data_IF_628661753624
#
_entry.id   IF_628661753624
#
_cell.length_a   1.000
_cell.length_b   1.000
_cell.length_c   1.000
_cell.angle_alpha   90.00
_cell.angle_beta   90.00
_cell.angle_gamma   90.00
#
_symmetry.space_group_name_H-M   'P 1'
#
loop_
_entity.id
_entity.type
_entity.pdbx_description
1 polymer ?
#
# COMPACT_ATOMS: atom_id res chain seq x y z
N UNK A 1 -6.00 -12.62 11.42
CA UNK A 1 -4.58 -11.73 11.32
C UNK A 1 -5.18 -10.55 12.35
N UNK A 2 -4.13 -9.42 13.21
CA UNK A 2 -4.31 -8.74 13.96
C UNK A 2 -3.51 -7.57 13.86
N UNK A 3 -4.14 -6.51 13.97
CA UNK A 3 -3.33 -4.95 14.00
C UNK A 3 -2.46 -4.96 14.78
N UNK A 4 -1.43 -4.36 15.12
CA UNK A 4 -1.34 -4.20 16.40
C UNK A 4 -1.94 -3.20 17.81
N UNK A 5 -2.06 -2.81 19.04
CA UNK A 5 -2.66 -1.80 19.49
C UNK A 5 -2.85 -0.80 19.32
N UNK A 6 -3.84 -0.32 18.89
CA UNK A 6 -4.22 1.64 18.95
C UNK A 6 -3.66 1.08 17.32
N UNK A 7 -3.72 0.58 16.55
CA UNK A 7 -3.33 0.19 14.67
C UNK A 7 -4.31 -0.51 14.48
N UNK A 8 -5.00 0.01 13.38
CA UNK A 8 -5.86 -0.38 12.35
C UNK A 8 -5.29 -1.57 10.38
N UNK A 9 -5.62 -1.86 10.00
CA UNK A 9 -4.87 -3.24 9.06
C UNK A 9 -4.90 -1.50 8.00
N UNK A 10 -3.96 -0.91 6.93
CA UNK A 10 -3.43 -0.26 6.02
C UNK A 10 -2.78 1.21 7.12
N UNK A 11 -2.86 0.85 8.21
CA UNK A 11 -2.09 2.08 8.90
C UNK A 11 -0.88 1.82 8.74
N UNK A 12 -0.31 3.96 8.62
CA UNK A 12 1.43 3.70 8.13
C UNK A 12 2.24 3.54 9.74
N UNK A 13 3.26 2.51 9.18
CA UNK A 13 4.20 2.01 10.27
C UNK A 13 5.80 2.89 10.16
N UNK A 14 5.79 3.01 8.75
CA UNK A 14 7.01 3.84 8.80
C UNK A 14 6.97 4.66 6.86
N UNK A 15 7.04 6.07 7.15
CA UNK A 15 6.19 6.98 6.43
C UNK A 15 7.57 7.17 5.47
N UNK A 16 7.10 7.45 4.19
CA UNK A 16 7.74 8.21 3.09
C UNK A 16 8.48 9.24 3.95
N UNK A 17 9.30 9.69 3.10
CA UNK A 17 10.11 11.37 2.90
C UNK A 17 9.17 12.36 2.22
N UNK A 18 9.04 13.72 2.73
CA UNK A 18 8.58 14.58 1.82
C UNK A 18 8.63 14.90 0.71
N UNK A 19 10.40 14.21 0.26
CA UNK A 19 10.59 14.97 -0.79
C UNK A 19 11.61 13.55 -1.35
N UNK A 20 11.54 13.73 -2.64
CA UNK A 20 12.33 12.98 -3.37
C UNK A 20 13.03 13.24 -4.50
N UNK A 21 14.15 12.64 -5.13
CA UNK A 21 14.99 12.75 -6.65
C UNK A 21 14.32 11.31 -7.73
N UNK A 22 14.58 11.86 -8.59
CA UNK A 22 15.13 10.45 -9.79
C UNK A 22 15.86 9.61 -9.32
N UNK A 23 15.65 8.47 -9.51
CA UNK A 23 16.92 7.13 -9.22
C UNK A 23 16.86 6.87 -7.79
N UNK A 24 16.02 7.71 -7.02
CA UNK A 24 15.76 7.49 -5.39
C UNK A 24 14.61 6.37 -5.48
N UNK A 25 14.63 5.50 -4.02
CA UNK A 25 13.15 4.71 -3.61
C UNK A 25 12.63 5.46 -3.05
N UNK A 26 11.11 5.83 -2.99
CA UNK A 26 10.26 6.07 -1.83
C UNK A 26 9.89 4.85 -1.61
N UNK A 27 9.53 5.08 -0.05
CA UNK A 27 9.44 3.67 0.74
C UNK A 27 8.58 3.56 1.99
N UNK A 28 6.67 2.90 2.06
CA UNK A 28 6.05 3.53 3.36
C UNK A 28 6.00 1.22 3.28
N UNK A 29 5.74 1.72 4.63
CA UNK A 29 5.73 0.16 5.48
C UNK A 29 4.18 0.59 6.30
N UNK A 30 3.19 -0.68 6.15
CA UNK A 30 2.32 -0.67 6.57
C UNK A 30 1.65 -1.51 7.49
N UNK A 31 0.49 -1.90 8.37
CA UNK A 31 0.05 -2.35 8.70
C UNK A 31 -0.40 -3.47 7.60
N UNK A 32 -0.35 -4.82 7.82
CA UNK A 32 -0.40 -5.37 6.17
C UNK A 32 -1.43 -6.60 6.67
N UNK A 33 -2.34 -6.92 6.15
CA UNK A 33 -2.93 -8.24 5.84
C UNK A 33 -1.83 -9.34 5.01
N UNK A 34 -2.60 -10.76 5.30
CA UNK A 34 -1.74 -11.71 4.42
C UNK A 34 -2.43 -11.41 3.07
N UNK A 35 -1.50 -11.43 1.80
CA UNK A 35 -1.59 -11.19 0.25
C UNK A 35 -2.64 -12.53 -0.04
N UNK A 36 -2.59 -13.41 0.70
CA UNK A 36 -3.81 -14.32 0.18
C UNK A 36 -4.95 -14.68 0.69
N UNK A 37 -5.22 -13.69 0.87
CA UNK A 37 -7.04 -12.57 1.37
C UNK A 37 -7.32 -12.42 0.72
N UNK A 38 -6.27 -11.69 -0.66
CA UNK A 38 -7.22 -11.21 -1.82
C UNK A 38 -6.71 -11.62 -3.13
N UNK A 39 -6.29 -13.26 -3.04
CA UNK A 39 -6.48 -13.82 -4.17
C UNK A 39 -7.76 -14.71 -4.21
N UNK A 40 -8.25 -14.99 -3.35
CA UNK A 40 -9.56 -15.66 -3.05
C UNK A 40 -10.97 -14.48 -4.08
N UNK A 41 -10.61 -13.13 -3.97
CA UNK A 41 -11.54 -12.46 -4.40
C UNK A 41 -11.91 -11.84 -5.84
N UNK A 42 -10.49 -12.02 -6.60
CA UNK A 42 -10.02 -10.79 -7.74
C UNK A 42 -9.76 -11.50 -9.30
N UNK A 43 -11.06 -11.05 -9.90
CA UNK A 43 -10.46 -11.23 -11.53
C UNK A 43 -9.38 -10.08 -12.08
N UNK A 44 -9.00 -9.20 -10.63
CA UNK A 44 -8.67 -8.00 -11.15
C UNK A 44 -8.27 -7.10 -9.50
N UNK A 45 -6.51 -7.25 -9.09
CA UNK A 45 -6.79 -6.81 -8.57
C UNK A 45 -5.08 -6.14 -7.89
N UNK A 46 -4.70 -5.01 -7.51
CA UNK A 46 -3.58 -4.33 -7.17
C UNK A 46 -3.72 -4.02 -5.86
N UNK A 47 -2.48 -4.85 -5.16
CA UNK A 47 -2.01 -4.61 -4.12
C UNK A 47 -1.17 -3.10 -3.83
N UNK A 48 -0.81 -2.26 -4.64
CA UNK A 48 -0.29 -0.91 -4.87
C UNK A 48 -0.82 -0.65 -5.83
N UNK A 49 -0.58 1.22 -5.63
CA UNK A 49 -0.61 1.70 -6.27
C UNK A 49 0.37 3.25 -6.29
N UNK A 50 1.28 3.82 -7.13
CA UNK A 50 1.32 4.82 -7.63
C UNK A 50 0.71 5.95 -7.68
N UNK A 51 0.11 6.83 -6.79
CA UNK A 51 -0.83 8.16 -7.36
C UNK A 51 0.02 9.50 -7.77
N UNK A 52 -0.71 9.95 -8.72
CA UNK A 52 0.05 11.33 -8.86
C UNK A 52 -0.85 12.45 -8.50
N UNK A 53 -1.14 13.45 -8.05
CA UNK A 53 -2.05 14.32 -8.00
C UNK A 53 -1.85 15.58 -8.63
N UNK A 54 -3.54 16.11 -9.71
CA UNK A 54 -3.48 16.74 -10.50
C UNK A 54 -4.01 17.92 -9.63
N UNK A 55 -3.51 19.15 -9.56
CA UNK A 55 -3.70 20.77 -8.88
C UNK A 55 -5.14 20.53 -9.94
N UNK A 56 -5.18 21.03 -11.36
CA UNK A 56 -6.13 21.13 -12.48
C UNK A 56 -7.46 20.78 -12.03
N UNK A 57 -7.31 19.42 -11.77
CA UNK A 57 -8.73 18.97 -11.50
C UNK A 57 -9.15 18.06 -10.06
N UNK A 58 -7.95 18.18 -9.19
CA UNK A 58 -8.01 18.68 -7.59
C UNK A 58 -8.59 17.20 -7.31
N UNK A 59 -8.10 15.94 -8.28
CA UNK A 59 -7.89 14.38 -7.87
C UNK A 59 -6.70 13.68 -8.63
N UNK A 60 -6.41 12.42 -7.65
CA UNK A 60 -5.35 11.51 -7.70
C UNK A 60 -5.67 10.37 -8.98
N UNK A 61 -4.34 10.97 -9.61
CA UNK A 61 -4.56 9.55 -11.04
C UNK A 61 -3.43 8.44 -10.13
N UNK A 62 -3.72 7.03 -11.04
CA UNK A 62 -2.91 6.29 -10.53
C UNK A 62 -1.76 6.55 -11.86
N UNK A 63 -0.90 6.17 -11.84
CA UNK A 63 0.69 6.34 -12.93
C UNK A 63 1.12 4.82 -12.93
N UNK A 64 1.07 4.40 -11.69
CA UNK A 64 1.70 2.72 -11.81
C UNK A 64 1.04 2.16 -10.82
N UNK A 65 1.22 0.38 -11.04
CA UNK A 65 0.48 -0.55 -9.94
C UNK A 65 1.42 -1.57 -9.91
N UNK A 66 1.12 -2.47 -8.96
CA UNK A 66 1.88 -3.68 -8.96
C UNK A 66 2.64 -4.46 -9.81
N UNK A 67 2.01 -4.80 -11.14
CA UNK A 67 2.26 -5.15 -12.14
C UNK A 67 3.33 -4.03 -12.72
N UNK A 68 4.01 -3.11 -12.63
CA UNK A 68 5.06 -2.55 -12.82
C UNK A 68 6.43 -2.72 -12.32
N UNK A 69 7.10 -2.21 -13.14
CA UNK A 69 8.31 -3.11 -13.24
C UNK A 69 9.36 -2.19 -11.71
N UNK A 70 8.88 -0.74 -11.46
CA UNK A 70 9.74 0.32 -11.13
C UNK A 70 8.87 -0.23 -9.30
N UNK A 71 7.72 -0.56 -9.23
CA UNK A 71 7.03 -1.18 -7.82
C UNK A 71 7.62 -2.22 -7.48
N UNK A 72 7.29 -2.49 -5.90
CA UNK A 72 7.60 -3.43 -4.97
C UNK A 72 6.84 -3.33 -3.99
N UNK A 73 6.37 -4.90 -3.51
CA UNK A 73 5.50 -5.06 -2.75
C UNK A 73 6.17 -5.98 -2.08
N UNK A 74 6.55 -6.17 -0.51
CA UNK A 74 7.15 -6.91 0.20
C UNK A 74 6.17 -6.97 1.34
N UNK A 75 5.94 -8.17 1.78
CA UNK A 75 5.00 -8.86 2.70
C UNK A 75 5.87 -9.42 3.80
N UNK A 76 5.88 -9.47 5.42
CA UNK A 76 6.62 -9.66 5.87
C UNK A 76 5.70 -10.45 7.23
N UNK A 77 5.91 -11.70 7.64
CA UNK A 77 5.27 -12.24 8.65
C UNK A 77 5.70 -11.74 10.03
N UNK A 78 4.73 -11.34 10.71
CA UNK A 78 5.55 -10.98 12.04
C UNK A 78 4.97 -11.94 13.15
N UNK A 79 4.67 -11.51 14.58
CA UNK A 79 3.94 -12.24 15.53
C UNK A 79 2.87 -12.17 16.19
N UNK A 80 2.28 -13.11 16.66
CA UNK A 80 0.49 -12.73 17.04
C UNK A 80 -0.27 -12.59 16.06
N UNK A 81 -0.13 -12.74 14.50
CA UNK A 81 -0.99 -13.01 13.56
C UNK A 81 -0.85 -12.03 13.09
N UNK A 82 0.31 -10.52 13.78
CA UNK A 82 0.68 -9.71 12.81
C UNK A 82 1.65 -9.42 11.36
N UNK A 83 1.14 -8.67 10.66
CA UNK A 83 1.93 -8.55 9.22
C UNK A 83 2.58 -7.33 9.00
N UNK A 84 3.54 -6.82 8.14
CA UNK A 84 3.37 -5.90 8.26
C UNK A 84 4.04 -6.04 6.01
N UNK A 85 3.28 -4.53 5.59
CA UNK A 85 3.40 -4.77 3.98
C UNK A 85 4.55 -3.21 3.87
N UNK A 86 5.64 -3.79 3.12
CA UNK A 86 6.17 -2.36 2.59
C UNK A 86 6.32 -2.28 0.93
N UNK A 87 6.27 -0.92 0.78
CA UNK A 87 5.57 -0.44 -0.56
C UNK A 87 6.97 0.29 -0.70
N UNK A 88 7.52 -0.35 -2.50
CA UNK A 88 8.61 0.17 -2.85
C UNK A 88 8.68 0.61 -4.45
N UNK A 89 8.47 2.15 -4.55
CA UNK A 89 8.64 3.19 -5.72
C UNK A 89 10.08 3.42 -5.75
N UNK A 90 10.57 2.50 -7.25
CA UNK A 90 11.79 3.04 -7.37
C UNK A 90 12.00 4.04 -8.60
N UNK A 91 12.32 5.33 -8.07
CA UNK A 91 11.69 6.41 -9.44
C UNK A 91 12.97 6.52 -10.58
N UNK A 92 12.20 6.36 -11.73
CA UNK A 92 12.69 6.15 -12.71
C UNK A 92 13.44 7.54 -13.03
N UNK A 93 14.30 7.55 -13.90
CA UNK A 93 14.97 8.72 -14.71
C UNK A 93 13.35 9.40 -15.50
N UNK A 94 13.57 10.14 -15.61
CA UNK A 94 12.79 11.01 -16.77
C UNK A 94 11.34 11.23 -15.90
N UNK A 95 11.22 10.54 -14.31
CA UNK A 95 10.07 10.70 -13.79
C UNK A 95 9.31 12.41 -13.95
N UNK A 96 8.07 13.31 -13.91
CA UNK A 96 7.60 14.07 -13.91
C UNK A 96 7.78 14.57 -12.68
N UNK A 97 8.15 16.17 -12.23
CA UNK A 97 7.91 16.48 -10.82
C UNK A 97 6.64 16.72 -10.40
N UNK A 98 6.50 16.63 -9.24
CA UNK A 98 4.95 16.45 -8.65
C UNK A 98 4.52 16.17 -7.46
N UNK A 99 3.57 15.82 -7.23
CA UNK A 99 2.80 15.47 -5.87
C UNK A 99 2.56 13.90 -6.30
N UNK A 100 3.27 13.08 -5.43
CA UNK A 100 2.80 11.49 -5.55
C UNK A 100 2.50 11.17 -3.84
N UNK A 101 1.67 10.03 -4.11
CA UNK A 101 1.62 9.03 -2.78
C UNK A 101 1.33 7.72 -3.00
N UNK A 102 1.53 6.91 -2.14
CA UNK A 102 1.76 5.21 -2.77
C UNK A 102 0.55 4.96 -1.85
N UNK A 103 -0.35 4.05 -2.14
CA UNK A 103 -1.45 3.45 -1.42
C UNK A 103 -1.10 1.67 -1.22
N UNK A 104 -1.72 1.60 -0.38
CA UNK A 104 -1.90 -0.29 -0.10
C UNK A 104 -3.01 -0.56 -0.14
N UNK A 105 -3.63 -1.52 -0.91
CA UNK A 105 -4.36 -2.31 -1.10
C UNK A 105 -4.59 -3.73 -0.25
N UNK A 106 -5.68 -4.30 0.65
CA UNK A 106 -5.61 -5.89 0.92
C UNK A 106 -6.88 -6.13 1.90
N UNK A 107 -7.22 -7.71 2.21
CA UNK A 107 -7.92 -8.02 3.02
C UNK A 107 -7.19 -8.76 4.02
N UNK A 108 -7.81 -8.51 5.38
CA UNK A 108 -7.92 -9.37 6.38
C UNK A 108 -8.95 -10.20 6.76
N UNK A 109 -8.87 -11.44 7.37
CA UNK A 109 -9.80 -12.39 7.71
C UNK A 109 -10.51 -12.13 9.19
N UNK A 110 -11.39 -12.08 9.24
CA UNK A 110 -12.00 -11.79 10.22
C UNK A 110 -12.67 -12.68 11.06
N UNK A 111 -12.87 -13.01 11.80
CA UNK A 111 -13.75 -14.02 12.98
C UNK A 111 -15.40 -13.46 13.30
N UNK A 112 -16.43 -13.48 12.13
CA UNK A 112 -17.40 -13.28 12.55
C UNK A 112 -18.50 -13.72 13.05
N UNK A 113 -18.42 -15.24 13.28
CA UNK A 113 -19.33 -15.78 14.19
C UNK A 113 -18.49 -17.48 14.36
N UNK A 114 -18.60 -18.13 15.14
CA UNK A 114 -18.08 -19.63 16.12
C UNK A 114 -17.67 -20.17 14.35
N UNK A 115 -18.80 -19.86 13.61
CA UNK A 115 -18.19 -20.92 12.28
C UNK A 115 -18.11 -20.50 11.17
N UNK A 116 -18.15 -18.56 11.03
CA UNK A 116 -17.89 -17.90 9.53
C UNK A 116 -16.89 -17.05 10.03
N UNK A 117 -15.89 -16.93 8.94
CA UNK A 117 -15.13 -15.90 8.36
C UNK A 117 -14.89 -15.31 7.45
N UNK A 118 -14.87 -13.88 7.37
CA UNK A 118 -15.26 -13.22 6.38
C UNK A 118 -13.75 -12.84 5.72
N UNK A 119 -13.56 -12.43 4.65
CA UNK A 119 -12.57 -11.58 3.94
C UNK A 119 -13.27 -9.89 3.96
N UNK A 120 -12.53 -8.96 4.65
CA UNK A 120 -12.73 -7.68 4.79
C UNK A 120 -11.81 -6.91 4.33
N UNK A 121 -12.16 -6.07 3.03
CA UNK A 121 -10.96 -5.24 2.54
C UNK A 121 -10.59 -3.77 3.04
N UNK A 122 -9.20 -3.41 2.82
CA UNK A 122 -8.99 -2.23 2.99
C UNK A 122 -7.99 -1.47 2.92
N UNK A 123 -7.90 -0.41 2.90
CA UNK A 123 -7.14 0.52 2.26
C UNK A 123 -5.52 1.24 2.71
N UNK A 124 -4.71 1.62 2.83
CA UNK A 124 -3.95 2.16 3.26
C UNK A 124 -3.36 3.34 2.33
N UNK A 125 -2.97 4.28 2.96
CA UNK A 125 -2.17 5.81 1.78
C UNK A 125 -1.11 6.35 2.80
N UNK A 126 -0.16 6.31 1.85
CA UNK A 126 0.96 7.23 2.53
C UNK A 126 0.92 8.98 2.60
N UNK A 127 1.27 9.91 3.00
CA UNK A 127 1.30 11.20 3.35
C UNK A 127 1.68 11.66 1.63
N UNK A 128 1.23 12.41 1.26
CA UNK A 128 1.59 12.74 -0.14
C UNK A 128 3.78 13.46 -0.14
N UNK A 129 3.70 13.19 -1.02
CA UNK A 129 5.24 13.84 -1.49
C UNK A 129 5.58 14.56 -2.41
N UNK A 130 6.75 14.90 -2.24
CA UNK A 130 6.80 15.89 -3.39
C UNK A 130 8.51 14.92 -4.35
N UNK A 131 8.32 14.95 -6.19
CA UNK A 131 9.27 14.70 -6.59
C UNK A 131 9.71 15.77 -6.91
#
# INVERSE_FOLDING_TARGET
ENAPAGKTFGDVLEEVRPKYREGEVAKVTFVGGNPRNSAENATVHNFLTVERYSSISSSWSVVLNDASWDTRFYWSKGSRGQSNVTLEWHIPAGTEPGTYRLRYFGHYKKRATLFRVISVPFEGSSSAFQL
#
